data_IF_327384636282
#
_entry.id   IF_327384636282
#
_cell.length_a   1.000
_cell.length_b   1.000
_cell.length_c   1.000
_cell.angle_alpha   90.00
_cell.angle_beta   90.00
_cell.angle_gamma   90.00
#
_symmetry.space_group_name_H-M   'P 1'
#
loop_
_entity.id
_entity.type
_entity.pdbx_description
1 polymer ?
#
# COMPACT_ATOMS: atom_id res chain seq x y z
N UNK A 1 -13.96 3.19 -20.88
CA UNK A 1 -13.39 2.23 -20.14
C UNK A 1 -11.82 2.34 -19.30
N UNK A 2 -11.63 3.09 -18.29
CA UNK A 2 -9.94 3.54 -18.21
C UNK A 2 -9.14 1.92 -18.38
N UNK A 3 -8.91 0.96 -19.20
CA UNK A 3 -8.39 0.11 -18.86
C UNK A 3 -7.39 -0.13 -18.24
N UNK A 4 -6.87 0.69 -17.57
CA UNK A 4 -5.44 0.47 -16.82
C UNK A 4 -5.54 0.67 -15.18
N UNK A 5 -7.48 1.35 -14.61
CA UNK A 5 -7.49 1.68 -13.51
C UNK A 5 -6.85 0.53 -12.55
N UNK A 6 -7.24 -1.09 -13.05
CA UNK A 6 -6.50 -1.82 -11.71
C UNK A 6 -5.05 -2.03 -11.46
N UNK A 7 -4.31 -1.43 -12.28
CA UNK A 7 -2.61 -1.24 -12.15
C UNK A 7 -2.39 -0.17 -11.81
N UNK A 8 -3.39 0.74 -11.72
CA UNK A 8 -3.16 2.14 -11.01
C UNK A 8 -3.34 2.10 -9.30
N UNK A 9 -4.07 1.26 -9.08
CA UNK A 9 -4.37 0.94 -7.74
C UNK A 9 -3.20 0.77 -6.53
N UNK A 10 -1.81 -0.43 -7.82
CA UNK A 10 -1.36 -0.57 -6.69
C UNK A 10 0.18 0.29 -7.01
N UNK A 11 0.40 0.53 -8.20
CA UNK A 11 1.57 1.16 -9.26
C UNK A 11 1.10 2.87 -8.45
N UNK A 12 0.09 3.42 -8.10
CA UNK A 12 -0.19 4.67 -7.19
C UNK A 12 0.79 4.65 -6.23
N UNK A 13 0.38 4.15 -5.06
CA UNK A 13 1.07 4.22 -3.83
C UNK A 13 2.90 3.47 -4.06
N UNK A 14 3.63 2.96 -5.21
CA UNK A 14 4.45 2.09 -4.84
C UNK A 14 5.33 2.93 -5.45
N UNK A 15 4.95 4.03 -6.78
CA UNK A 15 5.61 4.76 -7.04
C UNK A 15 5.76 5.98 -6.28
N UNK A 16 4.43 6.82 -5.53
CA UNK A 16 4.95 7.27 -4.75
C UNK A 16 5.73 7.45 -3.44
N UNK A 17 5.80 6.04 -3.12
CA UNK A 17 6.70 6.02 -2.11
C UNK A 17 8.02 6.57 -2.31
N UNK A 18 9.10 6.24 -3.69
CA UNK A 18 10.65 6.43 -3.50
C UNK A 18 10.37 8.41 -3.71
N UNK A 19 9.11 8.58 -4.56
CA UNK A 19 9.17 9.99 -4.72
C UNK A 19 8.99 11.27 -3.23
N UNK A 20 8.86 10.38 -2.15
CA UNK A 20 8.86 11.05 -0.56
C UNK A 20 9.93 11.12 -0.51
N UNK A 21 10.92 10.75 -0.82
CA UNK A 21 12.60 10.66 -1.29
C UNK A 21 12.90 12.13 -1.03
N UNK A 22 12.67 12.51 -2.71
CA UNK A 22 13.18 13.89 -3.65
C UNK A 22 12.27 14.97 -2.25
N UNK A 23 11.63 15.04 -1.72
CA UNK A 23 10.68 16.09 -0.82
C UNK A 23 11.19 16.07 0.43
N UNK A 24 12.22 16.98 0.41
CA UNK A 24 13.45 17.08 1.64
C UNK A 24 12.43 17.89 2.64
N UNK A 25 11.08 18.34 2.60
CA UNK A 25 10.30 18.57 4.48
C UNK A 25 9.10 18.02 4.50
N UNK A 26 9.14 17.61 5.89
CA UNK A 26 8.33 16.52 6.54
C UNK A 26 6.55 16.90 6.10
N UNK A 27 6.28 17.85 6.27
CA UNK A 27 4.96 18.21 5.67
C UNK A 27 4.93 18.21 4.57
N UNK A 28 5.85 18.34 3.20
CA UNK A 28 5.71 18.09 2.13
C UNK A 28 5.55 17.09 1.78
N UNK A 29 6.08 15.88 2.51
CA UNK A 29 6.10 14.70 2.31
C UNK A 29 4.82 14.16 2.94
N UNK A 30 4.55 14.20 3.90
CA UNK A 30 2.98 13.86 4.84
C UNK A 30 1.85 14.38 3.53
N UNK A 31 1.78 15.88 3.01
CA UNK A 31 0.74 16.17 2.11
C UNK A 31 0.90 15.62 0.87
N UNK A 32 2.00 15.30 0.44
CA UNK A 32 1.94 13.81 -0.73
C UNK A 32 1.59 12.48 -0.59
N UNK A 33 1.84 12.45 1.03
CA UNK A 33 0.79 10.83 0.83
C UNK A 33 -0.01 10.79 1.00
N UNK A 34 -0.53 12.08 1.29
CA UNK A 34 -2.14 12.08 1.92
C UNK A 34 -2.92 12.05 0.43
N UNK A 35 -2.45 12.77 -0.55
CA UNK A 35 -2.58 13.09 -1.70
C UNK A 35 -2.41 12.28 -2.49
N UNK A 36 -1.41 10.56 -2.35
CA UNK A 36 -1.24 9.51 -2.78
C UNK A 36 -2.52 9.05 -2.68
N UNK A 37 -2.48 8.53 -1.22
CA UNK A 37 -3.63 7.76 -1.09
C UNK A 37 -5.28 8.31 -1.01
N UNK A 38 -5.22 9.39 -0.81
CA UNK A 38 -6.76 9.77 -1.19
C UNK A 38 -6.80 9.58 -3.00
N UNK A 39 -5.92 9.70 -3.77
CA UNK A 39 -6.13 8.85 -5.06
C UNK A 39 -6.27 7.73 -5.59
N UNK A 40 -5.57 6.55 -4.48
CA UNK A 40 -5.62 5.13 -5.36
C UNK A 40 -7.08 5.03 -4.10
N UNK A 41 -7.61 5.96 -3.14
CA UNK A 41 -9.01 5.78 -2.59
C UNK A 41 -9.82 6.24 -3.96
N UNK A 42 -9.53 7.44 -4.51
CA UNK A 42 -10.33 7.25 -5.74
C UNK A 42 -11.07 6.46 -6.90
N UNK A 43 -9.35 5.64 -7.12
CA UNK A 43 -9.28 4.58 -7.94
C UNK A 43 -10.01 3.05 -7.04
N UNK A 44 -10.01 3.06 -6.08
CA UNK A 44 -10.62 1.84 -5.69
C UNK A 44 -12.56 1.66 -5.77
N UNK A 45 -12.83 3.23 -5.10
CA UNK A 45 -14.54 3.90 -5.64
C UNK A 45 -14.95 3.75 -7.35
N UNK A 46 -13.80 3.82 -8.02
CA UNK A 46 -14.16 3.37 -9.62
C UNK A 46 -14.59 1.99 -9.87
N UNK A 47 -13.50 1.90 -9.18
CA UNK A 47 -13.24 0.02 -9.52
C UNK A 47 -14.20 -0.54 -9.03
N UNK A 48 -14.73 0.10 -7.61
CA UNK A 48 -16.21 -0.43 -7.08
C UNK A 48 -17.47 -0.73 -7.83
N UNK A 49 -17.38 0.90 -8.32
CA UNK A 49 -18.67 1.40 -9.16
C UNK A 49 -18.66 0.16 -10.40
N UNK A 50 -17.47 -0.05 -11.10
CA UNK A 50 -17.45 -0.93 -12.27
C UNK A 50 -17.63 -2.08 -11.92
N UNK A 51 -16.87 -2.97 -11.03
CA UNK A 51 -17.55 -3.97 -10.53
C UNK A 51 -19.00 -3.90 -10.05
N UNK A 52 -19.46 -2.95 -9.75
CA UNK A 52 -21.36 -3.24 -9.03
C UNK A 52 -22.02 -3.19 -10.53
N UNK A 53 -21.43 -2.53 -11.64
CA UNK A 53 -21.76 -2.14 -13.07
C UNK A 53 -21.96 -3.65 -14.07
N UNK A 54 -20.14 -3.74 -14.01
CA UNK A 54 -20.03 -5.04 -15.39
C UNK A 54 -19.58 -6.47 -14.65
N UNK A 55 -19.83 -6.24 -13.43
CA UNK A 55 -19.26 -7.86 -12.99
C UNK A 55 -17.67 -7.86 -12.42
N UNK A 56 -17.10 -8.81 -12.66
CA UNK A 56 -15.91 -9.34 -11.89
C UNK A 56 -15.03 -8.75 -13.16
N UNK A 57 -14.12 -7.82 -12.86
CA UNK A 57 -12.93 -7.60 -14.12
C UNK A 57 -11.65 -8.49 -13.60
N UNK A 58 -11.48 -9.00 -15.02
CA UNK A 58 -10.25 -9.37 -15.52
C UNK A 58 -9.32 -8.29 -15.65
N UNK A 59 -7.62 -8.42 -15.38
CA UNK A 59 -6.75 -7.85 -16.18
C UNK A 59 -5.44 -8.30 -16.09
N UNK A 60 -5.34 -8.67 -17.45
CA UNK A 60 -3.85 -9.25 -17.76
C UNK A 60 -2.91 -7.98 -18.07
N UNK A 61 -1.78 -8.25 -17.02
CA UNK A 61 -0.73 -7.48 -17.22
C UNK A 61 0.02 -8.06 -18.40
N UNK A 62 0.73 -6.61 -19.36
CA UNK A 62 1.49 -7.10 -20.08
C UNK A 62 1.28 -7.73 -21.44
N UNK A 63 -0.33 -8.19 -21.54
CA UNK A 63 -1.22 -8.87 -22.54
C UNK A 63 -0.85 -10.53 -22.65
N UNK A 64 -0.04 -10.94 -21.76
CA UNK A 64 0.26 -12.30 -21.62
C UNK A 64 -0.85 -13.02 -20.63
N UNK A 65 -1.74 -13.50 -21.57
CA UNK A 65 -3.01 -14.64 -20.68
C UNK A 65 -2.21 -15.50 -19.28
N UNK A 66 -3.34 -15.78 -18.63
CA UNK A 66 -2.73 -16.87 -17.97
C UNK A 66 -2.88 -18.59 -18.81
N UNK A 67 -1.52 -19.16 -18.17
CA UNK A 67 -1.44 -19.35 -16.87
C UNK A 67 0.34 -18.52 -16.99
N UNK A 68 0.91 -17.97 -17.90
CA UNK A 68 2.36 -17.61 -18.65
C UNK A 68 2.22 -15.99 -17.54
N UNK A 69 1.19 -15.31 -17.43
CA UNK A 69 0.99 -14.19 -17.32
C UNK A 69 0.35 -13.42 -16.05
N UNK A 70 0.88 -12.54 -15.33
CA UNK A 70 0.74 -11.78 -13.68
C UNK A 70 -1.08 -11.16 -14.29
N UNK A 71 -2.25 -12.26 -13.81
CA UNK A 71 -3.89 -11.69 -13.76
C UNK A 71 -3.99 -10.46 -12.10
N UNK A 72 -4.40 -9.62 -12.68
CA UNK A 72 -5.47 -9.18 -11.11
C UNK A 72 -6.76 -9.18 -11.88
N UNK A 73 -7.34 -9.90 -10.61
CA UNK A 73 -8.90 -10.25 -10.53
C UNK A 73 -9.92 -9.66 -9.47
N UNK A 74 -10.66 -8.61 -9.93
CA UNK A 74 -11.40 -7.63 -9.28
C UNK A 74 -12.73 -8.17 -8.95
N UNK A 75 -13.28 -8.86 -7.97
CA UNK A 75 -14.67 -9.60 -7.74
C UNK A 75 -15.62 -8.27 -6.65
N UNK A 76 -16.26 -8.31 -6.81
CA UNK A 76 -16.85 -7.01 -5.59
C UNK A 76 -16.48 -7.05 -3.66
N UNK A 77 -15.87 -8.65 -3.72
CA UNK A 77 -15.40 -8.45 -2.79
C UNK A 77 -14.22 -7.63 -2.62
N UNK A 78 -13.20 -8.18 -3.52
CA UNK A 78 -11.60 -7.59 -3.46
C UNK A 78 -12.05 -5.85 -3.74
N UNK A 79 -12.79 -5.23 -4.64
CA UNK A 79 -13.28 -3.97 -4.63
C UNK A 79 -13.64 -3.28 -3.24
N UNK A 80 -14.37 -4.56 -2.36
CA UNK A 80 -14.94 -3.24 -1.19
C UNK A 80 -13.44 -3.51 0.11
N UNK A 81 -13.17 -5.03 0.08
CA UNK A 81 -11.56 -4.55 0.34
C UNK A 81 -10.72 -3.71 0.18
N UNK A 82 -10.42 -3.12 -1.45
CA UNK A 82 -9.75 -2.27 -1.16
C UNK A 82 -10.35 -0.98 -1.11
N UNK A 83 -11.39 -0.47 -1.32
CA UNK A 83 -12.55 0.84 -0.84
C UNK A 83 -12.03 0.73 1.15
N UNK A 84 -11.73 -0.15 1.52
CA UNK A 84 -11.79 -0.38 3.08
C UNK A 84 -10.21 0.21 3.06
N UNK A 85 -9.30 -0.66 2.74
CA UNK A 85 -7.71 -0.29 3.22
C UNK A 85 -7.25 0.99 2.75
N UNK A 86 -8.24 2.04 1.56
CA UNK A 86 -7.62 3.03 1.48
C UNK A 86 -8.27 4.10 1.93
N UNK A 87 -9.44 4.05 2.61
CA UNK A 87 -10.34 4.86 3.38
C UNK A 87 -9.82 4.76 4.67
N UNK A 88 -9.46 3.72 5.27
CA UNK A 88 -8.56 3.33 6.44
C UNK A 88 -7.36 4.40 6.39
N UNK A 89 -6.73 3.81 5.37
CA UNK A 89 -5.31 4.66 5.25
C UNK A 89 -5.35 6.19 4.87
N UNK A 90 -5.98 6.78 3.94
CA UNK A 90 -6.60 7.84 4.31
C UNK A 90 -6.85 8.59 5.50
N UNK A 91 -7.95 8.17 6.36
CA UNK A 91 -8.25 8.72 7.57
C UNK A 91 -6.98 8.87 8.64
N UNK A 92 -6.18 7.19 8.11
CA UNK A 92 -4.93 7.28 9.50
C UNK A 92 -4.03 8.39 8.82
N UNK A 93 -3.68 8.75 7.85
CA UNK A 93 -2.94 9.53 7.88
C UNK A 93 -3.08 11.14 7.90
N UNK A 94 -4.55 11.68 7.86
CA UNK A 94 -4.84 13.04 8.01
C UNK A 94 -4.80 13.13 9.65
N UNK A 95 -5.08 11.55 10.60
CA UNK A 95 -5.03 11.65 11.68
C UNK A 95 -3.81 11.65 12.75
N UNK A 96 -2.66 11.12 11.54
CA UNK A 96 -1.08 10.48 11.99
C UNK A 96 -0.33 11.46 12.37
N UNK A 97 -0.84 12.94 11.52
CA UNK A 97 0.51 14.08 11.54
C UNK A 97 0.83 14.37 12.85
N UNK A 98 0.43 14.93 14.23
CA UNK A 98 0.77 15.03 15.43
C UNK A 98 1.34 13.66 16.18
N UNK A 99 0.47 12.55 15.93
CA UNK A 99 1.17 11.27 17.01
C UNK A 99 2.79 11.07 16.05
N UNK A 100 2.83 11.13 15.05
CA UNK A 100 4.16 10.90 14.10
C UNK A 100 5.20 11.66 14.65
N UNK A 101 5.04 12.94 14.98
CA UNK A 101 5.53 14.13 15.33
C UNK A 101 5.95 13.78 17.21
N UNK A 102 5.63 13.28 17.70
CA UNK A 102 5.69 12.58 19.09
C UNK A 102 6.76 11.42 19.30
N UNK A 103 5.98 10.50 18.22
CA UNK A 103 6.12 9.11 18.52
C UNK A 103 7.77 8.74 17.37
N UNK A 104 8.45 9.79 16.42
CA UNK A 104 9.43 9.54 15.23
C UNK A 104 10.50 10.46 15.54
N UNK A 105 11.50 10.15 15.45
CA UNK A 105 12.48 11.89 15.07
C UNK A 105 12.18 11.65 13.66
N UNK A 106 12.60 13.48 14.00
CA UNK A 106 12.26 14.25 12.54
C UNK A 106 12.76 13.84 11.43
N UNK A 107 14.48 13.40 11.36
CA UNK A 107 15.00 13.15 10.87
C UNK A 107 14.55 11.66 9.91
N UNK A 108 13.39 11.19 10.34
CA UNK A 108 13.01 9.77 10.06
C UNK A 108 11.33 9.94 9.71
N UNK A 109 10.67 10.92 9.56
CA UNK A 109 9.53 11.18 8.90
C UNK A 109 9.65 10.88 7.62
N UNK A 110 10.37 11.43 6.64
CA UNK A 110 10.04 11.26 5.44
C UNK A 110 10.24 9.61 5.05
N UNK A 111 11.15 8.65 5.63
CA UNK A 111 11.11 7.17 5.68
C UNK A 111 9.97 6.78 6.61
N UNK A 112 9.28 6.96 7.07
CA UNK A 112 7.92 6.46 7.64
C UNK A 112 7.01 6.93 6.29
N UNK A 113 6.89 8.25 5.42
CA UNK A 113 5.92 8.20 4.55
C UNK A 113 6.00 7.21 3.41
N UNK A 114 7.45 7.07 3.18
CA UNK A 114 7.97 6.28 2.04
C UNK A 114 7.33 4.71 2.62
N UNK A 115 7.55 4.10 3.82
CA UNK A 115 7.31 3.06 4.45
C UNK A 115 5.86 2.54 4.31
N UNK A 116 4.99 3.69 4.45
CA UNK A 116 3.67 3.55 4.61
C UNK A 116 3.13 3.61 3.48
N UNK A 117 3.52 4.10 2.38
CA UNK A 117 2.92 3.73 0.80
C UNK A 117 3.60 2.54 0.24
N UNK A 118 4.57 2.30 0.59
CA UNK A 118 5.38 0.89 0.31
C UNK A 118 3.65 -0.43 0.92
N UNK A 119 3.67 -0.29 2.30
CA UNK A 119 3.20 -1.19 3.29
C UNK A 119 1.58 -0.41 2.29
N UNK A 120 1.10 0.10 1.91
CA UNK A 120 -0.29 0.24 1.38
C UNK A 120 -0.23 -0.37 -0.09
N UNK A 121 1.08 -0.37 -1.03
CA UNK A 121 0.95 -0.71 -2.09
C UNK A 121 0.97 -2.21 -2.08
N UNK A 122 1.47 -2.59 -1.14
CA UNK A 122 1.27 -4.31 -1.01
C UNK A 122 0.59 -4.74 -0.05
N UNK A 123 -0.44 -4.30 0.83
CA UNK A 123 -2.20 -4.32 1.28
C UNK A 123 -3.10 -4.83 0.16
N UNK A 124 -2.74 -3.77 -0.88
CA UNK A 124 -3.43 -3.47 -2.08
C UNK A 124 -2.99 -4.71 -2.93
N UNK A 125 -1.63 -5.12 -3.20
CA UNK A 125 -1.38 -6.45 -4.53
C UNK A 125 -2.29 -7.32 -3.73
N UNK A 126 -2.21 -7.66 -2.40
CA UNK A 126 -2.39 -8.79 -1.73
C UNK A 126 -4.09 -8.99 -2.22
N UNK A 127 -4.53 -7.98 -2.37
CA UNK A 127 -6.05 -8.06 -2.76
C UNK A 127 -6.81 -8.55 -4.33
N UNK A 128 -5.91 -7.75 -4.47
CA UNK A 128 -6.48 -8.00 -6.29
C UNK A 128 -5.34 -8.43 -7.07
N UNK A 129 -4.35 -9.46 -6.85
CA UNK A 129 -3.73 -10.34 -7.60
C UNK A 129 -4.80 -11.71 -7.65
N UNK A 130 -4.55 -12.41 -8.63
CA UNK A 130 -5.43 -13.36 -8.93
C UNK A 130 -4.00 -14.54 -8.88
N UNK A 131 -2.80 -14.67 -8.90
CA UNK A 131 -2.10 -15.62 -8.77
C UNK A 131 -0.94 -15.37 -7.31
N UNK A 132 -0.93 -16.78 -6.95
CA UNK A 132 -0.56 -17.13 -5.87
C UNK A 132 1.94 -16.98 -5.42
N UNK A 133 1.90 -16.88 -6.33
CA UNK A 133 2.93 -15.97 -6.43
C UNK A 133 3.36 -14.79 -5.91
N UNK A 134 2.26 -14.05 -7.16
CA UNK A 134 1.89 -12.46 -6.50
C UNK A 134 1.38 -11.89 -5.22
N UNK A 135 0.72 -12.53 -4.34
CA UNK A 135 0.03 -12.48 -3.73
C UNK A 135 1.40 -13.03 -2.33
N UNK A 136 2.20 -13.65 -2.62
CA UNK A 136 3.34 -14.24 -1.83
C UNK A 136 4.33 -12.68 -1.99
N UNK A 137 4.64 -11.98 -3.08
CA UNK A 137 5.26 -11.07 -2.98
C UNK A 137 4.85 -9.64 -2.39
N UNK A 138 3.29 -10.12 -3.10
CA UNK A 138 2.89 -8.41 -1.88
C UNK A 138 2.90 -8.45 -0.36
N UNK A 139 2.78 -10.13 0.68
CA UNK A 139 2.72 -10.12 1.55
C UNK A 139 4.13 -9.97 1.96
N UNK A 140 4.95 -10.13 1.24
CA UNK A 140 6.20 -9.53 1.47
C UNK A 140 7.00 -8.36 1.40
N UNK A 141 6.55 -7.89 0.17
CA UNK A 141 6.45 -6.40 0.39
C UNK A 141 5.79 -5.58 1.63
N UNK A 142 4.63 -6.01 1.71
CA UNK A 142 3.99 -5.68 3.10
C UNK A 142 4.23 -5.63 4.30
N UNK A 143 4.95 -6.68 4.68
CA UNK A 143 5.68 -7.73 5.83
C UNK A 143 6.78 -6.71 6.25
N UNK A 144 7.87 -6.47 5.21
CA UNK A 144 8.98 -5.84 5.98
C UNK A 144 9.23 -4.63 5.56
N UNK A 145 7.93 -3.89 4.97
CA UNK A 145 7.15 -2.65 5.34
C UNK A 145 6.91 -2.47 7.14
N UNK A 146 5.80 -3.03 7.69
CA UNK A 146 5.35 -3.09 8.62
C UNK A 146 6.56 -3.41 9.31
N UNK A 147 7.56 -4.52 9.47
CA UNK A 147 8.91 -4.75 10.44
C UNK A 147 9.59 -3.21 10.88
N UNK A 148 9.64 -2.95 8.84
CA UNK A 148 10.51 -1.11 9.10
C UNK A 148 9.73 0.00 9.31
N UNK A 149 8.55 -0.17 9.65
CA UNK A 149 8.00 1.14 9.98
C UNK A 149 7.87 0.61 11.87
N UNK A 150 8.12 -0.62 12.70
CA UNK A 150 8.24 -0.67 13.64
C UNK A 150 9.44 -0.45 13.98
N UNK A 151 10.21 -0.47 13.75
CA UNK A 151 11.81 -0.27 13.72
C UNK A 151 12.24 1.59 13.50
N UNK A 152 11.13 2.08 13.21
CA UNK A 152 11.52 3.70 13.34
C UNK A 152 11.10 3.92 14.29
N UNK A 153 10.82 3.37 15.35
CA UNK A 153 10.10 4.07 16.91
C UNK A 153 11.31 4.71 17.56
N UNK A 154 11.24 5.42 18.91
CA UNK A 154 12.29 6.15 19.25
C UNK A 154 12.64 5.10 20.23
N UNK A 155 12.06 4.52 21.02
CA UNK A 155 12.58 3.56 21.60
C UNK A 155 13.37 2.30 21.51
N UNK A 156 14.83 1.88 21.83
CA UNK A 156 15.12 0.54 21.61
C UNK A 156 14.14 -0.57 21.52
N UNK A 157 13.67 -0.67 22.48
CA UNK A 157 12.22 -2.02 22.37
C UNK A 157 12.18 -2.25 21.05
N UNK A 158 11.63 -1.29 20.08
CA UNK A 158 11.38 -1.04 18.86
C UNK A 158 11.86 -1.69 17.98
N UNK A 159 13.36 -1.89 17.79
CA UNK A 159 13.94 -2.75 17.01
C UNK A 159 13.48 -4.45 17.37
N UNK A 160 13.72 -4.39 18.77
CA UNK A 160 13.46 -5.75 19.62
C UNK A 160 11.96 -6.68 18.68
N UNK A 161 11.46 -5.60 19.09
CA UNK A 161 9.98 -5.78 18.76
C UNK A 161 9.76 -5.91 16.95
N UNK A 162 10.26 -5.01 16.25
CA UNK A 162 10.41 -5.43 14.88
C UNK A 162 11.38 -6.58 14.32
N UNK A 163 12.31 -7.33 15.30
CA UNK A 163 13.41 -8.34 15.26
C UNK A 163 12.35 -9.28 15.52
N UNK A 164 11.40 -9.45 16.28
CA UNK A 164 10.43 -10.66 16.86
C UNK A 164 9.51 -11.27 15.79
N UNK A 165 8.88 -9.68 15.04
CA UNK A 165 7.86 -9.71 14.25
C UNK A 165 8.34 -10.06 12.82
N UNK A 166 9.73 -9.91 12.40
CA UNK A 166 10.21 -10.35 11.37
C UNK A 166 10.40 -11.60 11.55
N UNK A 167 11.05 -12.56 12.57
CA UNK A 167 11.44 -14.36 12.83
C UNK A 167 10.30 -14.35 12.33
N UNK A 168 8.60 -14.40 13.18
CA UNK A 168 7.48 -14.76 13.20
C UNK A 168 7.11 -14.88 11.67
N UNK A 169 7.02 -13.77 11.03
CA UNK A 169 6.63 -13.48 9.36
C UNK A 169 7.77 -14.28 8.40
N UNK A 170 8.98 -14.61 9.17
CA UNK A 170 9.85 -15.28 8.03
C UNK A 170 9.66 -17.17 7.90
N UNK A 171 8.69 -17.39 9.32
CA UNK A 171 8.18 -18.82 9.53
C UNK A 171 7.20 -19.01 9.20
N UNK A 172 6.11 -17.86 8.75
CA UNK A 172 5.20 -18.49 8.40
C UNK A 172 5.00 -18.23 6.62
#
# INVERSE_FOLDING_TARGET
>A
MLTQLPALAVILPLLSAPLCLFLRRPLLAWLFTVIASGLTMLVSITLLQQVMASGTIVYEMGGWSPPWGIEYRIDKLNAFLLLIITSISTVVLLAAHTSIEKEIPENRHILFYVLYLVSLAGLLGVVITGDAFNVFVFLEISSLAAYSLIALGKDRRALWAAYQYLIMGTIG
#
